data_IF_338558128597
#
_entry.id   IF_338558128597
#
_cell.length_a   1.000
_cell.length_b   1.000
_cell.length_c   1.000
_cell.angle_alpha   90.00
_cell.angle_beta   90.00
_cell.angle_gamma   90.00
#
_symmetry.space_group_name_H-M   'P 1'
#
loop_
_entity.id
_entity.type
_entity.pdbx_description
1 polymer ?
#
# COMPACT_ATOMS: atom_id res chain seq x y z
N UNK A 1 8.19 1.24 -9.85
CA UNK A 1 7.44 0.72 -11.12
C UNK A 1 8.90 -0.79 -11.60
N UNK A 2 8.88 -1.59 -11.63
CA UNK A 2 9.67 -2.08 -11.59
C UNK A 2 9.54 -2.93 -13.25
N UNK A 3 8.31 -3.29 -13.43
CA UNK A 3 8.03 -3.67 -14.84
C UNK A 3 8.44 -2.47 -16.24
N UNK A 4 9.45 -2.83 -16.86
CA UNK A 4 9.79 -1.80 -17.75
C UNK A 4 8.87 -1.95 -19.13
N UNK A 5 8.78 -3.30 -19.56
CA UNK A 5 8.04 -3.25 -20.40
C UNK A 5 6.49 -2.74 -20.23
N UNK A 6 5.78 -2.77 -19.44
CA UNK A 6 4.70 -2.37 -18.72
C UNK A 6 4.62 -1.17 -18.90
N UNK A 7 5.74 -0.41 -18.14
CA UNK A 7 5.96 1.22 -18.53
C UNK A 7 5.95 1.95 -19.82
N UNK A 8 6.59 1.47 -20.32
CA UNK A 8 7.18 1.34 -22.14
C UNK A 8 5.72 1.42 -22.46
N UNK A 9 4.94 0.05 -22.36
CA UNK A 9 3.63 0.29 -22.84
C UNK A 9 2.53 1.80 -22.62
N UNK A 10 2.65 1.99 -20.95
CA UNK A 10 1.47 2.95 -20.81
C UNK A 10 2.19 4.13 -20.98
N UNK A 11 3.34 4.60 -21.19
CA UNK A 11 3.88 6.24 -21.95
C UNK A 11 3.49 5.89 -22.52
N UNK A 12 3.82 4.87 -23.94
CA UNK A 12 2.98 5.14 -25.41
C UNK A 12 1.44 5.46 -25.83
N UNK A 13 0.70 4.70 -24.72
CA UNK A 13 -0.71 4.95 -24.64
C UNK A 13 -0.54 6.53 -24.22
N UNK A 14 -0.34 7.27 -23.45
CA UNK A 14 -0.33 8.08 -22.68
C UNK A 14 0.42 9.35 -24.10
N UNK A 15 1.34 8.79 -24.59
CA UNK A 15 1.70 9.58 -25.82
C UNK A 15 1.03 9.73 -27.33
N UNK A 16 0.13 8.88 -27.28
CA UNK A 16 -0.79 8.69 -28.02
C UNK A 16 -2.03 9.64 -28.08
N UNK A 17 -2.60 9.55 -26.70
CA UNK A 17 -3.63 10.37 -26.26
C UNK A 17 -3.81 11.36 -26.43
N UNK A 18 -2.10 12.38 -26.16
CA UNK A 18 -1.75 13.36 -26.04
C UNK A 18 -1.53 13.85 -26.70
N UNK A 19 -1.21 13.36 -28.32
CA UNK A 19 -0.54 13.73 -29.40
C UNK A 19 1.19 14.05 -28.67
N UNK A 20 1.85 13.58 -27.52
CA UNK A 20 3.10 13.68 -27.70
C UNK A 20 3.91 12.39 -28.25
N UNK A 21 4.96 12.91 -28.73
CA UNK A 21 5.92 12.46 -29.26
C UNK A 21 7.03 11.92 -28.06
N UNK A 22 6.78 10.30 -27.43
CA UNK A 22 8.22 9.73 -26.45
C UNK A 22 9.14 9.96 -26.93
N UNK A 23 10.13 10.62 -26.24
CA UNK A 23 11.41 10.80 -26.15
C UNK A 23 12.43 9.55 -25.51
N UNK A 24 13.27 9.12 -25.38
CA UNK A 24 14.42 8.85 -25.18
C UNK A 24 14.47 9.54 -23.29
N UNK A 25 14.74 10.48 -23.43
CA UNK A 25 14.50 11.00 -22.06
C UNK A 25 13.93 11.65 -21.23
N UNK A 26 12.33 11.38 -22.03
CA UNK A 26 11.41 11.72 -21.31
C UNK A 26 11.45 9.98 -20.75
N UNK A 27 10.70 9.38 -21.57
CA UNK A 27 11.02 7.81 -20.38
C UNK A 27 11.87 7.83 -19.41
N UNK A 28 13.03 8.03 -19.26
CA UNK A 28 14.46 8.19 -18.55
C UNK A 28 13.89 8.64 -17.20
N UNK A 29 13.18 9.92 -17.04
CA UNK A 29 12.58 10.53 -16.34
C UNK A 29 11.64 10.40 -15.79
N UNK A 30 10.26 9.98 -16.62
CA UNK A 30 9.12 9.30 -15.81
C UNK A 30 9.63 8.21 -15.25
N UNK A 31 10.62 7.44 -15.44
CA UNK A 31 10.90 5.82 -15.01
C UNK A 31 11.63 5.88 -13.78
N UNK A 32 12.43 7.50 -13.28
CA UNK A 32 13.19 7.47 -12.14
C UNK A 32 12.14 7.82 -11.05
N UNK A 33 11.49 8.45 -11.61
CA UNK A 33 10.28 8.87 -10.79
C UNK A 33 9.26 7.88 -9.89
N UNK A 34 8.65 7.36 -11.06
CA UNK A 34 7.95 5.89 -10.78
C UNK A 34 8.27 4.89 -9.83
N UNK A 35 10.24 4.75 -10.43
CA UNK A 35 10.62 3.51 -10.26
C UNK A 35 10.98 3.45 -8.46
N UNK A 36 10.60 3.95 -7.27
CA UNK A 36 10.44 3.61 -6.14
C UNK A 36 8.96 2.94 -5.79
N UNK A 37 7.61 3.50 -6.51
CA UNK A 37 6.47 3.05 -6.08
C UNK A 37 6.17 1.19 -6.30
N UNK A 38 5.26 0.98 -6.00
CA UNK A 38 4.60 -0.53 -6.81
C UNK A 38 3.96 -0.46 -8.20
N UNK A 39 4.49 -1.70 -8.85
CA UNK A 39 3.34 -1.66 -10.44
C UNK A 39 2.21 -0.90 -10.43
N UNK A 40 1.42 -2.16 -9.48
CA UNK A 40 -0.12 -2.15 -9.31
C UNK A 40 -0.70 -0.19 -9.35
N UNK A 41 0.65 0.11 -8.31
CA UNK A 41 0.15 1.75 -8.18
C UNK A 41 0.51 2.34 -9.12
N UNK A 42 1.38 2.26 -9.60
CA UNK A 42 1.73 2.95 -11.15
C UNK A 42 0.70 3.09 -12.14
N UNK A 43 0.55 1.56 -12.47
CA UNK A 43 -0.56 1.19 -13.36
C UNK A 43 -1.87 2.38 -13.06
N UNK A 44 -2.27 1.77 -12.12
CA UNK A 44 -3.67 2.55 -11.86
C UNK A 44 -3.65 4.40 -11.74
N UNK A 45 -2.33 4.84 -11.43
CA UNK A 45 -1.91 6.19 -11.55
C UNK A 45 -1.91 6.75 -13.04
N UNK A 46 -1.42 5.76 -14.10
CA UNK A 46 -1.65 5.78 -15.20
C UNK A 46 -2.89 6.21 -15.99
N UNK A 47 -3.97 4.80 -15.38
CA UNK A 47 -5.31 5.01 -15.74
C UNK A 47 -6.09 6.25 -15.36
N UNK A 48 -5.71 6.55 -14.38
CA UNK A 48 -6.46 7.52 -13.55
C UNK A 48 -6.04 8.72 -14.37
N UNK A 49 -4.74 9.36 -14.61
CA UNK A 49 -4.55 10.67 -15.29
C UNK A 49 -4.90 10.48 -16.72
N UNK A 50 -5.16 8.92 -17.41
CA UNK A 50 -4.93 9.18 -18.57
C UNK A 50 -7.13 9.80 -18.72
N UNK A 51 -7.37 9.66 -17.87
CA UNK A 51 -9.37 9.78 -17.85
C UNK A 51 -9.72 11.32 -16.94
N UNK A 52 -8.34 11.86 -16.42
CA UNK A 52 -8.73 13.21 -15.72
C UNK A 52 -7.82 15.02 -16.50
N UNK A 53 -6.59 14.47 -16.74
CA UNK A 53 -6.48 15.38 -17.26
C UNK A 53 -6.43 15.59 -18.94
N UNK A 54 -5.88 16.92 -18.87
CA UNK A 54 -6.32 17.77 -20.69
C UNK A 54 -4.91 17.40 -21.22
N UNK A 55 -3.98 17.40 -20.64
CA UNK A 55 -2.44 18.08 -21.59
C UNK A 55 -1.70 16.58 -20.82
N UNK A 56 -0.78 15.94 -21.70
CA UNK A 56 0.51 15.21 -21.08
C UNK A 56 0.51 15.46 -19.31
N UNK A 57 0.05 14.56 -18.41
CA UNK A 57 0.69 14.88 -17.45
C UNK A 57 2.24 15.16 -17.05
N UNK A 58 1.92 15.44 -15.98
CA UNK A 58 3.47 16.47 -15.73
C UNK A 58 3.79 15.33 -14.08
N UNK A 59 4.99 14.94 -13.92
CA UNK A 59 5.55 13.49 -13.32
C UNK A 59 5.25 14.27 -11.89
N UNK A 60 5.12 15.59 -11.43
CA UNK A 60 4.42 16.19 -10.73
C UNK A 60 2.95 15.38 -10.06
N UNK A 61 2.05 15.20 -10.97
CA UNK A 61 0.81 14.57 -10.85
C UNK A 61 0.86 13.25 -10.56
N UNK A 62 1.57 12.47 -11.07
CA UNK A 62 1.75 11.44 -11.10
C UNK A 62 2.13 10.87 -9.29
N UNK A 63 3.04 12.09 -8.99
CA UNK A 63 3.62 11.51 -7.51
C UNK A 63 2.28 12.58 -6.66
N UNK A 64 1.83 13.37 -6.73
CA UNK A 64 0.73 13.97 -5.77
C UNK A 64 -0.50 12.67 -6.25
N UNK A 65 -0.54 11.60 -7.03
CA UNK A 65 -1.60 10.69 -6.78
C UNK A 65 -0.94 9.49 -6.10
N UNK A 66 0.38 9.17 -5.90
CA UNK A 66 0.80 7.95 -5.57
C UNK A 66 1.17 8.59 -4.05
N UNK A 67 1.00 9.42 -3.69
CA UNK A 67 1.61 9.93 -2.19
C UNK A 67 0.01 10.72 -1.44
N UNK A 68 -0.59 10.58 -2.38
CA UNK A 68 -1.72 10.97 -1.45
C UNK A 68 -2.19 9.70 -0.84
N UNK A 69 -2.39 8.59 -1.97
CA UNK A 69 -2.64 7.30 -1.65
C UNK A 69 -2.46 6.63 -0.71
N UNK A 70 -0.53 6.68 -0.79
CA UNK A 70 -0.07 6.11 0.14
C UNK A 70 -0.48 6.50 1.41
N UNK A 71 -0.74 7.66 2.02
CA UNK A 71 -1.30 8.51 2.99
C UNK A 71 -2.94 8.22 3.31
N UNK A 72 -3.66 7.76 2.41
CA UNK A 72 -4.69 6.88 2.40
C UNK A 72 -4.46 5.69 3.41
N UNK A 73 -3.45 4.73 2.82
CA UNK A 73 -3.61 3.73 3.29
C UNK A 73 -2.74 3.72 4.46
N UNK A 74 -2.02 4.37 4.70
CA UNK A 74 -1.20 4.17 6.29
C UNK A 74 -2.52 5.14 7.47
N UNK A 75 -3.44 5.56 6.89
CA UNK A 75 -4.35 5.97 7.88
C UNK A 75 -5.16 4.89 8.02
N UNK A 76 -5.70 4.35 6.82
CA UNK A 76 -6.71 3.13 6.99
C UNK A 76 -6.02 1.95 7.85
N UNK A 77 -4.69 1.51 7.62
CA UNK A 77 -4.29 0.43 8.40
C UNK A 77 -4.24 0.97 10.30
N UNK A 78 -3.66 2.27 10.34
CA UNK A 78 -3.85 3.37 11.64
C UNK A 78 -5.67 2.85 12.20
N UNK A 79 -6.32 3.01 11.65
CA UNK A 79 -7.42 2.55 11.36
C UNK A 79 -7.64 0.99 12.46
N UNK A 80 -7.19 -0.25 11.87
CA UNK A 80 -7.19 -0.86 11.97
C UNK A 80 -6.83 -1.31 12.91
N UNK A 81 -5.77 -1.09 13.37
CA UNK A 81 -4.52 -1.18 14.52
C UNK A 81 -5.40 -0.71 15.31
N UNK A 82 -5.86 0.77 15.68
CA UNK A 82 -6.76 1.01 16.82
C UNK A 82 -7.99 -0.08 16.90
N UNK A 83 -8.56 -0.34 16.06
CA UNK A 83 -9.78 -1.17 16.32
C UNK A 83 -9.39 -2.29 16.70
N UNK A 84 -8.85 -2.88 16.38
CA UNK A 84 -7.55 -3.82 16.88
C UNK A 84 -7.60 -4.07 18.28
N UNK A 85 -7.02 -3.05 18.67
CA UNK A 85 -6.14 -2.95 19.99
C UNK A 85 -7.48 -2.29 21.00
N UNK A 86 -8.51 -2.24 20.79
CA UNK A 86 -9.74 -1.56 21.40
C UNK A 86 -10.55 -2.99 21.76
N UNK A 87 -10.51 -3.76 20.63
CA UNK A 87 -11.43 -5.30 20.78
C UNK A 87 -10.35 -6.41 21.44
N UNK A 88 -9.47 -6.36 20.71
CA UNK A 88 -8.73 -7.22 21.49
C UNK A 88 -7.34 -6.99 23.32
N UNK A 89 -6.99 -5.87 22.83
CA UNK A 89 -5.80 -5.21 23.40
C UNK A 89 -4.59 -6.11 23.12
N UNK A 90 -3.47 -5.82 23.78
CA UNK A 90 -2.32 -6.32 23.49
C UNK A 90 -1.75 -7.28 24.30
N UNK A 91 -3.05 -8.31 25.03
CA UNK A 91 -2.18 -9.70 25.52
C UNK A 91 -2.19 -10.68 24.50
N UNK A 92 -3.19 -10.69 23.64
CA UNK A 92 -3.58 -11.51 22.41
C UNK A 92 -2.09 -11.03 21.00
N UNK A 93 -1.60 -12.68 20.47
CA UNK A 93 -1.32 -12.28 19.44
C UNK A 93 -2.06 -11.85 18.33
N UNK A 94 -1.57 -11.17 17.78
CA UNK A 94 -2.24 -10.58 15.92
C UNK A 94 -1.64 -10.70 14.70
N UNK A 95 -2.38 -10.94 13.64
CA UNK A 95 -2.05 -11.17 12.22
C UNK A 95 -2.90 -10.15 11.80
N UNK A 96 -2.38 -8.96 11.19
CA UNK A 96 -3.27 -8.12 10.02
C UNK A 96 -3.25 -8.98 8.66
N UNK A 97 -4.35 -8.30 7.71
CA UNK A 97 -4.12 -8.80 6.84
C UNK A 97 -3.21 -8.23 5.76
N UNK A 98 -2.80 -6.79 5.98
CA UNK A 98 -1.65 -6.13 5.72
C UNK A 98 -0.64 -5.95 6.46
N UNK A 99 0.31 -7.24 5.99
CA UNK A 99 1.92 -7.62 6.68
C UNK A 99 3.01 -6.25 7.08
N UNK A 100 2.84 -5.21 6.50
CA UNK A 100 3.47 -4.07 6.44
C UNK A 100 2.97 -3.16 7.99
N UNK A 101 1.66 -3.65 8.36
CA UNK A 101 1.36 -3.53 9.77
C UNK A 101 2.78 -3.70 10.77
N UNK A 102 2.56 -4.66 10.51
CA UNK A 102 3.75 -5.68 11.59
C UNK A 102 5.07 -5.06 11.49
N UNK A 103 5.10 -5.19 10.60
CA UNK A 103 7.11 -3.97 10.55
C UNK A 103 6.73 -2.74 11.13
N UNK A 104 5.93 -2.38 10.47
CA UNK A 104 5.97 -0.76 11.32
C UNK A 104 6.12 -0.63 12.96
N UNK A 105 4.81 -1.91 13.29
CA UNK A 105 4.70 -1.50 14.89
C UNK A 105 5.72 -2.05 15.66
N UNK A 106 6.60 -3.31 14.88
CA UNK A 106 7.96 -3.74 15.23
C UNK A 106 8.88 -2.83 15.76
N UNK A 107 9.00 -1.94 14.42
CA UNK A 107 9.76 -0.54 14.95
C UNK A 107 9.67 0.31 15.53
N UNK A 108 8.25 0.45 15.48
CA UNK A 108 7.59 1.09 17.29
C UNK A 108 7.61 0.37 18.57
N UNK A 109 8.56 -0.46 18.68
CA UNK A 109 8.99 -1.17 19.88
C UNK A 109 7.54 -2.40 20.11
N UNK A 110 7.20 -2.99 18.92
CA UNK A 110 6.25 -3.92 18.45
C UNK A 110 4.90 -4.17 19.61
N UNK A 111 3.82 -4.87 19.89
CA UNK A 111 2.57 -4.55 19.53
C UNK A 111 2.45 -4.38 21.50
N UNK A 112 2.59 -5.50 21.92
CA UNK A 112 2.92 -4.75 23.54
C UNK A 112 3.57 -3.18 24.00
N UNK A 113 4.05 -3.10 23.70
CA UNK A 113 3.96 -1.80 23.85
C UNK A 113 3.77 -0.97 23.51
N UNK A 114 3.15 -0.97 22.10
CA UNK A 114 2.25 -0.17 21.23
C UNK A 114 0.61 -0.43 21.92
N UNK A 115 0.38 -1.08 22.54
CA UNK A 115 -0.95 -1.15 23.51
C UNK A 115 -1.33 -0.41 24.82
N UNK A 116 0.45 0.07 25.14
CA UNK A 116 0.19 0.79 26.18
C UNK A 116 0.21 2.58 26.09
N UNK A 117 0.47 2.53 24.97
CA UNK A 117 -0.15 4.15 24.61
C UNK A 117 -0.90 4.88 25.47
N UNK A 118 -0.36 5.56 25.81
CA UNK A 118 -1.68 7.00 26.48
C UNK A 118 -2.32 7.36 25.23
N UNK A 119 -3.63 7.90 25.86
CA UNK A 119 -4.25 8.73 24.50
C UNK A 119 -4.17 9.99 24.14
N UNK A 120 -2.85 10.86 25.11
CA UNK A 120 -2.20 12.12 24.38
C UNK A 120 -0.79 11.59 23.69
N UNK A 121 -0.31 10.72 23.41
CA UNK A 121 0.31 9.97 23.02
C UNK A 121 -0.09 9.73 21.43
N UNK A 122 -1.39 9.98 21.31
CA UNK A 122 -2.17 8.86 20.25
C UNK A 122 -1.45 9.59 18.74
N UNK A 123 -1.97 11.15 18.71
CA UNK A 123 -1.35 11.77 17.29
C UNK A 123 -0.27 11.81 17.29
N UNK A 124 0.82 11.73 17.94
CA UNK A 124 2.40 11.68 17.98
C UNK A 124 2.97 10.13 17.39
N UNK A 125 1.95 9.23 17.82
CA UNK A 125 1.94 7.34 17.58
C UNK A 125 1.31 7.45 16.05
N UNK A 126 0.33 8.35 15.60
CA UNK A 126 0.09 8.64 14.66
C UNK A 126 0.79 8.53 13.34
N UNK A 127 1.49 9.59 13.66
CA UNK A 127 2.29 10.31 12.57
C UNK A 127 3.51 9.45 12.15
N UNK A 128 4.15 9.07 13.71
CA UNK A 128 5.67 7.92 13.39
C UNK A 128 4.74 6.48 12.87
N UNK A 129 4.15 6.48 13.01
CA UNK A 129 3.51 5.09 12.23
C UNK A 129 3.20 4.60 10.57
N UNK A 130 2.33 6.20 10.74
CA UNK A 130 2.19 7.12 8.63
C UNK A 130 3.34 6.71 8.06
N UNK A 131 4.67 7.50 9.16
CA UNK A 131 6.01 7.77 8.18
C UNK A 131 6.65 6.42 8.45
N UNK A 132 6.40 5.65 9.39
CA UNK A 132 7.48 4.26 8.66
C UNK A 132 6.57 3.51 7.94
N UNK A 133 5.39 3.43 7.87
CA UNK A 133 4.42 2.76 7.14
C UNK A 133 4.57 3.16 5.72
N UNK A 134 4.75 4.34 5.21
CA UNK A 134 5.44 4.54 4.14
C UNK A 134 6.53 4.10 3.40
N UNK A 135 7.36 4.18 4.17
CA UNK A 135 8.95 3.79 3.88
C UNK A 135 9.08 2.38 3.97
N UNK A 136 8.01 1.39 4.54
CA UNK A 136 8.08 0.00 4.86
C UNK A 136 7.53 -0.48 3.62
N UNK A 137 6.19 0.15 3.26
CA UNK A 137 5.36 -0.22 2.30
C UNK A 137 6.13 0.17 0.95
N UNK A 138 7.33 0.29 0.46
CA UNK A 138 8.22 0.82 -0.64
C UNK A 138 9.43 0.28 -0.36
N UNK A 139 9.11 -0.93 0.47
CA UNK A 139 10.47 -1.89 0.76
C UNK A 139 10.01 -3.53 0.17
N UNK A 140 10.63 -3.94 -0.41
CA UNK A 140 10.42 -5.21 -1.04
C UNK A 140 11.15 -6.24 0.61
N UNK A 141 10.68 -6.84 1.34
CA UNK A 141 11.18 -7.29 2.88
C UNK A 141 10.31 -8.07 3.35
N UNK A 142 10.73 -8.98 3.80
CA UNK A 142 9.85 -10.44 4.92
C UNK A 142 9.52 -9.57 6.16
N UNK A 143 8.10 -9.33 6.28
CA UNK A 143 7.13 -8.71 6.69
C UNK A 143 7.02 -9.84 8.18
N UNK A 144 7.10 -9.77 9.52
CA UNK A 144 6.83 -10.59 10.43
C UNK A 144 5.61 -11.04 10.31
N UNK A 145 4.93 -12.33 9.99
CA UNK A 145 4.01 -13.16 9.83
C UNK A 145 2.75 -12.54 10.95
N UNK A 146 3.27 -12.38 11.97
CA UNK A 146 2.11 -11.33 13.35
C UNK A 146 2.93 -10.84 14.20
N UNK A 147 2.13 -9.98 15.21
CA UNK A 147 2.63 -9.53 16.39
C UNK A 147 2.31 -10.14 17.57
N UNK A 148 3.52 -10.23 18.18
CA UNK A 148 3.00 -11.24 19.22
C UNK A 148 2.39 -10.66 20.63
N UNK A 149 1.76 -10.90 21.30
CA UNK A 149 1.20 -10.47 22.19
C UNK A 149 1.78 -11.06 23.77
N UNK A 150 1.27 -10.23 24.77
CA UNK A 150 1.98 -10.54 25.88
C UNK A 150 2.33 -11.86 26.79
N UNK A 151 0.37 -12.90 26.34
CA UNK A 151 0.27 -14.33 26.74
C UNK A 151 1.24 -15.60 26.15
N UNK A 152 1.75 -14.53 24.26
CA UNK A 152 3.01 -15.96 23.62
C UNK A 152 4.40 -15.63 24.40
N UNK A 153 4.35 -13.84 24.68
CA UNK A 153 5.93 -13.75 25.33
C UNK A 153 6.46 -14.15 26.90
N UNK A 154 5.03 -14.11 27.79
CA UNK A 154 5.31 -14.82 28.74
C UNK A 154 5.27 -16.37 28.84
N UNK A 155 4.19 -16.98 27.77
CA UNK A 155 4.17 -18.63 28.09
C UNK A 155 5.44 -19.39 27.11
N UNK A 156 5.81 -18.53 26.13
CA UNK A 156 6.78 -18.95 25.33
C UNK A 156 7.87 -20.19 26.21
N UNK A 157 8.02 -19.98 27.20
CA UNK A 157 8.74 -21.01 28.23
C UNK A 157 7.81 -22.70 28.53
N UNK A 158 6.20 -23.09 28.56
CA UNK A 158 5.78 -23.44 29.18
C UNK A 158 4.77 -24.25 28.50
N UNK A 159 3.68 -23.68 27.55
CA UNK A 159 2.97 -23.99 26.85
C UNK A 159 2.53 -23.67 25.27
N UNK A 160 1.92 -24.38 24.42
CA UNK A 160 2.51 -23.93 22.97
C UNK A 160 1.78 -22.49 22.57
N UNK A 161 1.77 -22.53 21.50
CA UNK A 161 1.97 -21.13 20.44
C UNK A 161 0.45 -20.55 20.93
N UNK A 162 0.12 -19.81 21.47
CA UNK A 162 -1.56 -19.21 21.82
C UNK A 162 -2.27 -19.00 20.36
N UNK A 163 -3.04 -18.89 20.54
CA UNK A 163 -4.57 -18.48 19.38
C UNK A 163 -3.68 -17.49 18.62
N UNK A 164 -3.53 -17.07 17.44
CA UNK A 164 -2.75 -15.81 17.02
C UNK A 164 -4.42 -15.29 15.67
N UNK A 165 -5.07 -13.89 16.39
CA UNK A 165 -5.92 -13.30 15.82
C UNK A 165 -5.92 -12.66 14.20
N UNK A 166 -6.35 -13.17 13.32
CA UNK A 166 -6.44 -12.31 12.34
C UNK A 166 -7.49 -11.35 12.17
N UNK A 167 -6.85 -9.94 11.85
CA UNK A 167 -7.39 -8.78 12.15
C UNK A 167 -7.13 -8.40 9.86
N UNK A 168 -8.84 -7.89 9.53
CA UNK A 168 -9.03 -7.72 8.49
C UNK A 168 -9.24 -8.58 7.56
N UNK A 169 -10.04 -10.30 7.95
CA UNK A 169 -11.32 -10.80 7.15
C UNK A 169 -12.56 -9.95 7.75
N UNK A 170 -13.01 -9.19 7.06
CA UNK A 170 -14.12 -8.82 6.86
C UNK A 170 -14.80 -9.86 5.99
N UNK A 171 -15.45 -10.49 6.83
CA UNK A 171 -16.64 -11.27 5.99
C UNK A 171 -17.82 -10.91 5.36
N UNK A 172 -17.46 -10.47 4.31
CA UNK A 172 -18.88 -9.65 3.76
C UNK A 172 -18.53 -8.05 3.25
N UNK A 173 -18.21 -8.22 2.12
CA UNK A 173 -18.43 -6.84 1.38
C UNK A 173 -18.92 -7.33 -0.22
N UNK A 174 -19.51 -7.05 -0.46
CA UNK A 174 -20.18 -7.79 -2.04
C UNK A 174 -20.40 -6.75 -2.48
N UNK A 175 -19.24 -6.50 -3.89
CA UNK A 175 -18.96 -6.04 -5.04
C UNK A 175 -19.22 -4.62 -5.04
N UNK A 176 -18.32 -3.52 -5.52
CA UNK A 176 -18.47 -2.28 -6.65
C UNK A 176 -17.72 -3.01 -7.38
N UNK A 177 -18.72 -2.74 -8.63
CA UNK A 177 -18.25 -3.62 -9.66
C UNK A 177 -16.91 -3.16 -10.03
N UNK A 178 -15.63 -4.21 -10.61
CA UNK A 178 -14.93 -3.95 -11.36
C UNK A 178 -15.24 -3.16 -13.02
N UNK A 179 -14.74 -1.87 -12.76
CA UNK A 179 -15.03 -1.36 -13.64
C UNK A 179 -13.57 -1.94 -14.67
N UNK A 180 -14.14 -2.88 -16.00
CA UNK A 180 -12.91 -3.21 -16.72
C UNK A 180 -11.79 -2.19 -16.87
N UNK A 181 -10.50 -2.78 -16.85
CA UNK A 181 -9.22 -1.84 -17.03
C UNK A 181 -9.38 -1.31 -18.50
N UNK A 182 -8.87 -0.24 -18.63
CA UNK A 182 -8.89 -0.01 -19.74
C UNK A 182 -7.68 -0.71 -21.24
N UNK A 183 -7.13 -1.46 -20.36
CA UNK A 183 -5.90 -2.27 -21.20
C UNK A 183 -6.83 -3.59 -21.79
N UNK A 184 -8.10 -3.96 -21.02
CA UNK A 184 -9.04 -5.38 -21.95
C UNK A 184 -9.78 -4.75 -23.11
N UNK A 185 -9.87 -3.36 -23.27
CA UNK A 185 -10.47 -2.56 -24.42
C UNK A 185 -9.06 -2.56 -25.24
N UNK A 186 -7.72 -2.28 -24.69
CA UNK A 186 -6.92 -2.38 -25.84
C UNK A 186 -6.59 -3.36 -26.52
N UNK A 187 -6.32 -4.85 -25.81
CA UNK A 187 -6.39 -5.83 -26.45
C UNK A 187 -7.69 -6.59 -26.73
N UNK A 188 -8.64 -5.91 -27.01
CA UNK A 188 -9.89 -6.27 -27.74
C UNK A 188 -9.44 -5.67 -29.18
N UNK A 189 -9.05 -4.60 -29.25
CA UNK A 189 -9.26 -3.22 -30.51
C UNK A 189 -7.92 -4.46 -31.38
N UNK A 190 -6.70 -4.67 -30.49
CA UNK A 190 -5.49 -5.40 -31.13
C UNK A 190 -6.27 -6.57 -31.89
N UNK A 191 -6.58 -7.27 -31.08
CA UNK A 191 -6.93 -9.01 -31.82
C UNK A 191 -7.77 -8.90 -32.89
N UNK A 192 -8.38 -7.60 -33.37
CA UNK A 192 -9.34 -7.46 -34.60
C UNK A 192 -8.90 -6.85 -35.57
N UNK A 193 -7.41 -7.05 -35.73
CA UNK A 193 -6.33 -6.71 -37.27
C UNK A 193 -5.32 -7.92 -37.13
#
# INVERSE_FOLDING_TARGET
MKDENRFRELMTVLGEIHDRQITRLLLDVYWRILEPFPDDACIRAFHELIGRVKFFPKPAEFLELLEARQGDQATSAWLDIVAALKRYGNYRSVRFTDPVIHSAIEAMGGWVRFGLMEERERPWRQKEFERLYAILANRDGNHPAYLAGIHEIENAADYGVPEVIDVGVRSGIKGIAERKPIMAWIEEASNDR
#
